data_IF_526199751806
#
_entry.id   IF_526199751806
#
_cell.length_a   1.000
_cell.length_b   1.000
_cell.length_c   1.000
_cell.angle_alpha   90.00
_cell.angle_beta   90.00
_cell.angle_gamma   90.00
#
_symmetry.space_group_name_H-M   'P 1'
#
loop_
_entity.id
_entity.type
_entity.pdbx_description
1 polymer ?
#
# COMPACT_ATOMS: atom_id res chain seq x y z
N UNK A 1 -6.59 -3.82 -29.59
CA UNK A 1 -5.43 -3.26 -28.49
C UNK A 1 -6.23 -1.88 -27.32
N UNK A 2 -6.55 -2.57 -25.95
CA UNK A 2 -7.11 -1.02 -24.92
C UNK A 2 -6.11 -0.33 -25.38
N UNK A 3 -6.14 0.85 -24.98
CA UNK A 3 -5.05 1.90 -24.44
C UNK A 3 -5.18 1.85 -22.74
N UNK A 4 -3.79 1.77 -22.17
CA UNK A 4 -3.97 1.70 -21.03
C UNK A 4 -2.85 3.00 -20.47
N UNK A 5 -3.60 3.60 -19.40
CA UNK A 5 -2.67 4.74 -18.39
C UNK A 5 -2.31 4.07 -17.46
N UNK A 6 -1.17 4.43 -17.05
CA UNK A 6 -0.49 4.16 -16.07
C UNK A 6 0.27 5.22 -14.95
N UNK A 7 -0.27 5.33 -13.53
CA UNK A 7 0.17 6.35 -12.54
C UNK A 7 1.08 5.62 -11.91
N UNK A 8 2.40 6.16 -11.94
CA UNK A 8 3.58 6.09 -11.08
C UNK A 8 3.48 7.26 -9.86
N UNK A 9 3.86 5.91 -9.09
CA UNK A 9 4.08 6.59 -7.27
C UNK A 9 5.10 6.00 -6.86
N UNK A 10 5.88 7.17 -6.26
CA UNK A 10 7.01 6.92 -5.33
C UNK A 10 6.76 6.74 -3.38
N UNK A 11 6.72 5.80 -3.26
CA UNK A 11 6.91 5.41 -1.88
C UNK A 11 8.13 5.87 -0.64
N UNK A 12 8.21 6.27 -0.32
CA UNK A 12 9.51 6.28 0.23
C UNK A 12 9.60 7.85 1.80
N UNK A 13 9.73 6.41 2.77
CA UNK A 13 10.10 7.45 4.06
C UNK A 13 11.02 6.77 5.13
N UNK A 14 11.19 7.20 6.01
CA UNK A 14 12.06 6.80 7.30
C UNK A 14 11.50 4.96 7.55
N UNK A 15 10.19 5.12 8.03
CA UNK A 15 9.55 4.30 8.33
C UNK A 15 8.33 3.40 7.85
N UNK A 16 8.15 2.74 7.20
CA UNK A 16 6.87 1.95 6.56
C UNK A 16 6.15 0.78 6.94
N UNK A 17 5.28 0.28 7.19
CA UNK A 17 4.56 -0.99 7.53
C UNK A 17 3.36 -1.37 7.10
N UNK A 18 3.33 -2.26 6.05
CA UNK A 18 2.19 -3.05 5.49
C UNK A 18 1.63 -3.81 5.89
N UNK A 19 0.58 -3.55 6.96
CA UNK A 19 -0.07 -4.52 7.80
C UNK A 19 -0.26 -5.74 7.32
N UNK A 20 0.14 -6.90 7.61
CA UNK A 20 0.36 -8.24 7.49
C UNK A 20 0.16 -9.07 8.39
N UNK A 21 -1.14 -10.29 8.51
CA UNK A 21 -0.92 -11.28 9.25
C UNK A 21 -0.94 -10.78 11.04
N UNK A 22 -1.30 -9.65 11.43
CA UNK A 22 -1.80 -8.81 12.70
C UNK A 22 -2.60 -9.68 13.58
N UNK A 23 -1.84 -10.47 14.88
CA UNK A 23 -2.70 -10.91 15.68
C UNK A 23 -2.35 -10.35 17.35
N UNK A 24 -3.77 -9.44 17.84
CA UNK A 24 -4.34 -9.12 19.37
C UNK A 24 -2.65 -7.74 19.32
N UNK A 25 -1.85 -8.27 20.21
CA UNK A 25 -0.82 -7.29 20.56
C UNK A 25 0.43 -6.96 19.63
N UNK A 26 0.85 -8.68 18.13
CA UNK A 26 1.85 -8.37 17.49
C UNK A 26 1.04 -8.25 16.15
N UNK A 27 2.18 -6.94 15.28
CA UNK A 27 1.47 -5.83 14.20
C UNK A 27 2.69 -5.72 13.23
N UNK A 28 2.45 -7.27 12.78
CA UNK A 28 3.25 -7.59 11.41
C UNK A 28 3.41 -6.70 10.35
N UNK A 29 4.61 -6.43 9.36
CA UNK A 29 4.68 -5.59 8.31
C UNK A 29 4.67 -6.56 7.03
N UNK A 30 4.41 -6.63 6.11
CA UNK A 30 5.00 -7.38 4.93
C UNK A 30 6.08 -6.68 4.64
N UNK A 31 6.82 -7.24 3.55
CA UNK A 31 8.14 -6.66 2.93
C UNK A 31 8.00 -5.69 2.11
N UNK A 32 6.62 -5.68 1.16
CA UNK A 32 6.42 -4.96 0.02
C UNK A 32 5.11 -4.20 0.79
N UNK A 33 4.91 -3.44 0.14
CA UNK A 33 3.63 -2.27 0.31
C UNK A 33 2.26 -3.96 -0.29
N UNK A 34 1.56 -3.54 0.61
CA UNK A 34 0.02 -4.44 0.69
C UNK A 34 -0.90 -3.69 -0.64
N UNK A 35 -2.08 -4.35 -1.20
CA UNK A 35 -2.60 -3.58 -2.26
C UNK A 35 -3.64 -2.82 -1.36
N UNK A 36 -3.85 -3.70 -0.27
CA UNK A 36 -4.59 -2.73 0.72
C UNK A 36 -4.43 -1.57 1.37
N UNK A 37 -2.93 -1.52 1.55
CA UNK A 37 -2.03 -0.25 2.17
C UNK A 37 -2.17 0.41 0.64
N UNK A 38 -1.99 0.21 -0.42
CA UNK A 38 -1.78 1.06 -1.35
C UNK A 38 -3.18 1.61 -1.92
N UNK A 39 -4.64 0.84 -1.60
CA UNK A 39 -6.03 1.43 -1.99
C UNK A 39 -6.30 2.09 -0.76
N UNK A 40 -6.17 2.21 0.89
CA UNK A 40 -6.09 2.93 1.63
C UNK A 40 -5.63 4.25 1.67
N UNK A 41 -4.27 4.23 0.87
CA UNK A 41 -3.44 5.42 0.79
C UNK A 41 -4.16 6.43 -0.68
N UNK A 42 -4.81 5.82 -1.42
CA UNK A 42 -5.61 6.17 -2.39
C UNK A 42 -6.89 6.89 -1.71
N UNK A 43 -7.40 6.19 -0.83
CA UNK A 43 -8.97 6.03 -0.27
C UNK A 43 -8.55 7.44 0.16
N UNK A 44 -7.70 7.49 1.56
CA UNK A 44 -7.19 9.11 2.11
C UNK A 44 -6.78 9.94 1.11
N UNK A 45 -6.26 9.87 -0.22
CA UNK A 45 -6.02 10.71 -1.03
C UNK A 45 -7.41 11.36 -1.77
N UNK A 46 -8.33 10.60 -1.78
CA UNK A 46 -9.86 11.13 -2.60
C UNK A 46 -10.97 11.30 -1.27
N UNK A 47 -10.63 11.17 -0.03
CA UNK A 47 -11.26 11.98 1.36
C UNK A 47 -12.68 11.16 0.94
N UNK A 48 -12.75 9.54 0.64
CA UNK A 48 -13.23 8.47 1.01
C UNK A 48 -13.64 8.09 2.33
N UNK A 49 -14.77 8.55 3.37
CA UNK A 49 -15.09 8.39 4.45
C UNK A 49 -15.57 7.22 4.88
N UNK A 50 -14.96 5.86 5.23
CA UNK A 50 -15.84 4.76 6.04
C UNK A 50 -16.73 4.64 7.18
N UNK A 51 -16.56 5.76 7.75
CA UNK A 51 -17.85 6.25 9.05
C UNK A 51 -18.75 7.21 8.03
N UNK A 52 -18.76 7.85 7.17
CA UNK A 52 -19.87 8.80 7.16
C UNK A 52 -20.92 8.01 6.79
N UNK A 53 -21.56 7.75 7.99
CA UNK A 53 -23.26 7.60 7.92
C UNK A 53 -24.23 8.32 6.70
N UNK A 54 -24.36 7.33 5.48
CA UNK A 54 -25.79 7.47 4.73
C UNK A 54 -25.22 7.14 3.61
N UNK A 55 -23.83 7.41 3.17
CA UNK A 55 -23.25 7.19 1.43
C UNK A 55 -21.75 5.58 1.76
N UNK A 56 -22.27 5.15 2.83
CA UNK A 56 -21.71 3.76 2.56
C UNK A 56 -21.12 2.85 1.43
N UNK A 57 -22.51 2.46 0.95
CA UNK A 57 -22.58 1.88 -0.48
C UNK A 57 -22.01 2.02 -1.47
N UNK A 58 -21.36 3.56 -1.73
CA UNK A 58 -21.02 4.93 -2.78
C UNK A 58 -19.60 4.33 -2.26
N UNK A 59 -18.91 4.49 -1.06
CA UNK A 59 -17.60 4.13 -0.65
C UNK A 59 -16.93 3.08 -0.77
N UNK A 60 -17.81 2.14 -0.65
CA UNK A 60 -17.69 0.77 -1.21
C UNK A 60 -17.28 0.11 -2.52
N UNK A 61 -18.17 0.97 -3.54
CA UNK A 61 -18.05 1.27 -4.70
C UNK A 61 -16.75 1.78 -5.10
N UNK A 62 -16.58 2.88 -5.03
CA UNK A 62 -15.35 3.41 -5.03
C UNK A 62 -13.93 2.71 -4.32
N UNK A 63 -14.00 1.65 -3.07
CA UNK A 63 -12.87 1.47 -2.87
C UNK A 63 -13.20 0.32 -3.45
N UNK A 64 -13.83 -0.37 -4.56
CA UNK A 64 -13.84 -1.53 -5.20
C UNK A 64 -13.18 -1.38 -6.39
N UNK A 65 -13.34 -0.16 -7.08
CA UNK A 65 -12.55 0.58 -8.28
C UNK A 65 -11.46 0.89 -7.64
N UNK A 66 -11.13 1.20 -6.61
CA UNK A 66 -9.66 1.59 -6.43
C UNK A 66 -8.87 0.09 -6.83
N UNK A 67 -10.04 -0.92 -5.85
CA UNK A 67 -8.74 -2.13 -5.85
C UNK A 67 -8.45 -3.22 -7.53
N UNK A 68 -9.68 -2.41 -8.25
CA UNK A 68 -9.71 -3.15 -9.76
C UNK A 68 -8.54 -2.58 -10.40
N UNK A 69 -7.42 -1.57 -9.94
CA UNK A 69 -5.96 -1.11 -10.38
C UNK A 69 -5.35 -2.62 -10.62
N UNK A 70 -4.96 -2.12 -11.80
CA UNK A 70 -3.61 -3.36 -11.39
C UNK A 70 -2.10 -3.09 -10.85
N UNK A 71 -1.86 -3.80 -10.01
CA UNK A 71 -0.66 -2.90 -9.84
C UNK A 71 0.56 -3.64 -9.54
N UNK A 72 1.52 -2.79 -9.94
CA UNK A 72 2.90 -3.23 -10.22
C UNK A 72 3.58 -2.82 -8.71
N UNK A 73 4.35 -2.94 -7.48
CA UNK A 73 5.30 -2.74 -7.19
C UNK A 73 6.85 -3.11 -7.34
N UNK A 74 7.61 -2.81 -7.08
CA UNK A 74 9.23 -2.51 -7.59
C UNK A 74 9.92 -1.87 -6.36
N UNK A 75 11.19 -2.68 -6.08
CA UNK A 75 12.11 -2.15 -5.10
C UNK A 75 13.40 -1.54 -5.51
N UNK A 76 13.49 -0.10 -5.24
CA UNK A 76 13.98 0.60 -5.66
C UNK A 76 14.81 1.38 -4.61
N UNK A 77 15.98 0.09 -3.76
CA UNK A 77 16.66 0.27 -2.74
C UNK A 77 17.22 1.66 -2.58
N UNK A 78 17.80 2.21 -1.58
CA UNK A 78 19.08 2.65 -1.36
C UNK A 78 20.04 2.38 -2.05
N UNK A 79 21.08 2.84 -2.53
CA UNK A 79 22.49 2.50 -2.96
C UNK A 79 23.79 3.06 -2.03
N UNK A 80 24.13 2.34 -1.86
CA UNK A 80 25.62 2.75 -0.92
C UNK A 80 26.69 3.42 -1.47
N UNK A 81 26.31 4.90 -1.45
CA UNK A 81 27.31 6.03 -1.92
C UNK A 81 26.95 5.82 -3.45
N UNK A 82 27.70 7.13 -4.04
CA UNK A 82 27.05 7.85 -5.71
C UNK A 82 27.25 6.87 -6.87
N UNK A 83 28.53 5.77 -6.54
CA UNK A 83 29.07 5.03 -8.10
C UNK A 83 28.71 3.65 -7.20
N UNK A 84 27.74 3.05 -6.41
CA UNK A 84 27.77 1.73 -6.21
C UNK A 84 26.65 1.01 -6.64
N UNK A 85 26.52 -0.06 -7.04
CA UNK A 85 25.57 -0.73 -7.85
C UNK A 85 25.00 -1.59 -6.30
N UNK A 86 25.57 -1.49 -5.71
CA UNK A 86 25.14 -2.24 -4.18
C UNK A 86 24.11 -1.39 -3.74
N UNK A 87 23.12 -2.04 -3.31
CA UNK A 87 21.91 -2.40 -2.24
C UNK A 87 21.83 -2.13 -1.10
N UNK A 88 21.70 -1.23 -0.58
CA UNK A 88 21.22 -1.70 1.05
C UNK A 88 20.05 -2.21 1.60
N UNK A 89 20.23 -3.20 2.29
CA UNK A 89 19.42 -4.16 2.62
C UNK A 89 18.36 -3.50 3.37
N UNK A 90 17.17 -4.32 3.92
CA UNK A 90 16.16 -3.49 4.49
C UNK A 90 16.56 -3.92 5.79
N UNK A 91 15.90 -3.00 6.43
CA UNK A 91 15.51 -3.87 8.12
C UNK A 91 14.64 -3.50 8.61
N UNK A 92 14.62 -4.40 9.52
CA UNK A 92 13.14 -4.92 9.81
C UNK A 92 13.33 -4.05 11.63
N UNK A 93 12.40 -2.88 12.10
CA UNK A 93 12.53 -2.26 13.03
C UNK A 93 11.16 -3.03 13.40
N UNK A 94 11.63 -3.49 15.23
CA UNK A 94 10.88 -3.53 16.08
C UNK A 94 10.06 -2.63 17.24
N UNK A 95 8.73 -2.20 17.46
CA UNK A 95 8.90 -1.11 18.52
C UNK A 95 7.97 -1.84 19.24
N UNK A 96 8.07 -1.37 20.57
CA UNK A 96 7.19 -1.82 21.72
C UNK A 96 6.05 -0.54 22.05
N UNK A 97 5.21 -0.49 21.67
CA UNK A 97 4.21 0.74 22.12
C UNK A 97 3.23 0.81 22.89
N UNK A 98 3.40 1.15 24.10
CA UNK A 98 1.84 1.50 24.99
C UNK A 98 1.02 1.68 24.76
N UNK A 99 -0.24 1.60 24.43
CA UNK A 99 -1.32 2.60 24.25
C UNK A 99 -2.87 2.28 25.43
N UNK A 100 -2.46 3.66 26.07
CA UNK A 100 -3.05 3.75 27.32
C UNK A 100 -2.23 3.56 28.22
N UNK A 101 -3.27 3.47 29.95
CA UNK A 101 -2.19 4.13 30.95
C UNK A 101 -2.34 5.47 31.49
N UNK A 102 -2.00 5.66 32.75
CA UNK A 102 -2.48 6.41 33.46
C UNK A 102 -2.35 7.99 33.49
N UNK A 103 -2.97 8.39 32.82
CA UNK A 103 -3.23 10.27 31.95
C UNK A 103 -4.86 10.17 31.61
N UNK A 104 -5.24 9.01 31.75
CA UNK A 104 -6.83 8.85 31.41
C UNK A 104 -7.92 9.44 32.37
N UNK A 105 -8.87 10.20 32.41
CA UNK A 105 -9.93 10.36 32.71
C UNK A 105 -10.79 9.34 33.37
N UNK A 106 -11.34 9.51 34.96
CA UNK A 106 -12.40 8.66 35.04
C UNK A 106 -13.26 8.13 33.85
N UNK A 107 -13.83 9.33 33.28
CA UNK A 107 -14.61 9.23 32.12
C UNK A 107 -14.23 8.18 31.42
N UNK A 108 -12.68 8.80 30.56
CA UNK A 108 -12.69 7.78 29.33
C UNK A 108 -12.34 6.62 29.53
N UNK A 109 -11.90 5.89 30.90
CA UNK A 109 -11.32 4.93 31.52
C UNK A 109 -12.67 4.09 31.77
N UNK A 110 -13.93 4.75 31.33
CA UNK A 110 -14.94 4.41 31.33
C UNK A 110 -16.07 3.75 30.06
N UNK A 111 -15.02 4.76 29.23
CA UNK A 111 -15.45 4.48 27.91
C UNK A 111 -14.71 2.91 26.79
N UNK A 112 -13.73 2.17 27.53
CA UNK A 112 -12.78 1.74 27.33
C UNK A 112 -13.72 0.10 27.41
N UNK A 113 -12.99 -0.84 25.92
CA UNK A 113 -13.45 -2.33 26.23
C UNK A 113 -13.71 -2.40 27.72
N UNK A 114 -14.09 -3.43 28.33
CA UNK A 114 -14.04 -4.20 29.62
C UNK A 114 -13.51 -5.52 29.12
N UNK A 115 -12.76 -6.12 30.16
CA UNK A 115 -12.46 -7.18 29.85
C UNK A 115 -13.53 -8.25 29.79
N UNK A 116 -13.29 -9.11 29.36
CA UNK A 116 -14.72 -10.33 28.85
C UNK A 116 -14.26 -11.14 30.40
N UNK A 117 -15.41 -10.93 30.96
CA UNK A 117 -14.97 -11.88 32.44
C UNK A 117 -15.35 -10.96 34.09
N UNK A 118 -14.86 -9.84 33.90
CA UNK A 118 -14.73 -9.30 35.24
C UNK A 118 -15.74 -8.25 35.27
N UNK A 119 -16.22 -7.39 33.59
CA UNK A 119 -16.92 -6.18 33.79
C UNK A 119 -16.30 -5.02 34.07
N UNK A 120 -15.09 -4.78 34.52
CA UNK A 120 -14.42 -4.00 35.41
C UNK A 120 -13.84 -3.06 34.35
N UNK A 121 -13.95 -1.61 34.34
CA UNK A 121 -13.06 -0.58 33.00
C UNK A 121 -11.47 -0.99 33.22
N UNK A 122 -10.17 -1.51 31.94
CA UNK A 122 -9.21 -1.77 32.09
C UNK A 122 -8.65 -0.32 32.36
N UNK A 123 -8.09 -0.13 33.41
CA UNK A 123 -6.68 0.80 33.52
C UNK A 123 -5.23 0.32 32.78
N UNK A 124 -5.18 -0.93 32.81
CA UNK A 124 -3.74 -1.07 32.49
C UNK A 124 -3.37 -0.90 31.12
N UNK A 125 -2.57 -0.52 31.14
CA UNK A 125 -1.72 0.27 29.02
C UNK A 125 -1.90 -1.35 28.46
N UNK A 126 -2.03 -1.28 27.26
CA UNK A 126 -1.65 -2.61 26.56
C UNK A 126 -0.92 -2.29 25.93
N UNK A 127 0.12 -3.47 25.63
CA UNK A 127 1.39 -3.23 25.20
C UNK A 127 1.12 -3.83 23.81
N UNK A 128 1.74 -3.41 22.44
CA UNK A 128 1.43 -3.49 21.41
C UNK A 128 3.05 -3.60 20.76
N UNK A 129 3.68 -4.94 20.46
CA UNK A 129 4.94 -5.10 19.32
C UNK A 129 4.67 -4.65 17.93
N UNK A 130 5.14 -3.57 17.31
CA UNK A 130 5.06 -3.42 16.34
C UNK A 130 6.13 -3.47 14.80
N UNK A 131 5.89 -3.89 13.68
CA UNK A 131 6.86 -3.87 12.99
C UNK A 131 7.13 -2.84 12.37
N UNK A 132 8.17 -2.02 11.57
CA UNK A 132 8.50 -1.38 10.73
C UNK A 132 9.46 -1.89 9.68
N UNK A 133 9.13 -1.33 8.49
CA UNK A 133 10.47 -1.55 7.46
C UNK A 133 11.05 -0.79 7.50
N UNK A 134 12.56 -0.02 7.89
CA UNK A 134 13.68 0.72 7.86
C UNK A 134 13.95 1.42 6.34
N UNK A 135 13.87 2.63 5.86
CA UNK A 135 14.67 2.86 4.34
C UNK A 135 14.47 2.29 3.38
N UNK A 136 13.27 1.14 3.28
CA UNK A 136 12.80 0.66 2.32
C UNK A 136 11.82 1.75 1.47
N UNK A 137 12.57 1.54 -0.47
CA UNK A 137 12.04 2.59 -1.33
C UNK A 137 11.29 1.67 -1.56
N UNK A 138 10.13 2.30 -2.42
CA UNK A 138 9.18 1.59 -3.70
C UNK A 138 8.19 2.74 -5.04
N UNK A 139 8.31 1.76 -5.61
CA UNK A 139 7.90 2.66 -7.01
C UNK A 139 6.69 1.34 -7.17
N UNK A 140 5.98 2.18 -7.12
CA UNK A 140 4.61 1.49 -7.28
C UNK A 140 3.62 1.54 -8.70
N UNK A 141 3.75 1.44 -9.88
CA UNK A 141 2.75 1.52 -10.88
C UNK A 141 1.78 1.18 -10.82
N UNK A 142 0.19 2.24 -10.93
CA UNK A 142 -1.01 1.61 -11.63
C UNK A 142 -1.38 1.61 -12.73
N UNK A 143 -1.94 0.38 -13.29
CA UNK A 143 -2.43 0.14 -14.81
C UNK A 143 -3.98 -0.04 -14.61
N UNK A 144 -4.53 1.02 -15.43
CA UNK A 144 -6.03 0.98 -16.10
C UNK A 144 -6.05 1.11 -17.24
N UNK A 145 -7.25 0.67 -17.69
CA UNK A 145 -8.01 1.19 -19.05
C UNK A 145 -8.12 2.23 -19.63
N UNK A 146 -8.09 2.88 -20.48
CA UNK A 146 -8.50 4.69 -20.19
C UNK A 146 -9.53 4.95 -20.24
N UNK A 147 -10.51 4.01 -20.40
CA UNK A 147 -12.06 4.15 -20.09
C UNK A 147 -12.14 4.04 -18.37
N UNK A 148 -10.98 3.53 -17.86
CA UNK A 148 -11.67 3.07 -16.14
C UNK A 148 -12.17 4.87 -15.76
N UNK A 149 -12.83 4.19 -14.59
CA UNK A 149 -13.34 5.72 -14.03
C UNK A 149 -13.92 5.52 -12.70
N UNK A 150 -13.65 6.29 -11.36
CA UNK A 150 -14.22 6.49 -10.71
C UNK A 150 -14.61 8.15 -10.20
N UNK A 151 -16.06 7.51 -9.64
CA UNK A 151 -16.52 8.61 -9.06
C UNK A 151 -16.05 9.16 -7.40
N UNK A 152 -16.52 10.39 -7.28
CA UNK A 152 -16.14 11.04 -6.00
C UNK A 152 -16.99 10.66 -4.91
N UNK A 153 -16.93 11.08 -3.69
CA UNK A 153 -18.55 11.96 -3.55
C UNK A 153 -18.58 13.56 -3.55
N UNK A 154 -19.05 14.09 -3.88
CA UNK A 154 -19.58 15.39 -4.67
C UNK A 154 -19.28 15.39 -6.26
N UNK A 155 -20.27 14.03 -6.59
CA UNK A 155 -20.06 13.82 -8.03
C UNK A 155 -19.19 14.17 -9.01
N UNK A 156 -17.79 13.87 -8.06
CA UNK A 156 -16.72 14.11 -9.08
C UNK A 156 -16.61 12.85 -9.93
N UNK A 157 -16.49 12.91 -11.26
CA UNK A 157 -16.23 11.47 -11.88
C UNK A 157 -14.82 11.84 -12.74
N UNK A 158 -13.83 10.65 -12.89
CA UNK A 158 -12.75 10.68 -14.16
C UNK A 158 -11.90 9.54 -13.77
N UNK A 159 -11.06 9.25 -14.77
CA UNK A 159 -9.82 8.27 -14.72
C UNK A 159 -8.59 8.39 -14.12
N UNK A 160 -7.62 7.89 -14.42
CA UNK A 160 -6.29 8.06 -13.29
C UNK A 160 -5.92 9.59 -13.12
N UNK A 161 -6.22 10.17 -14.02
CA UNK A 161 -6.01 11.89 -14.15
C UNK A 161 -6.56 12.56 -13.08
N UNK A 162 -7.65 12.26 -12.60
CA UNK A 162 -8.43 12.56 -11.64
C UNK A 162 -8.06 12.11 -10.24
N UNK A 163 -7.27 10.71 -10.30
CA UNK A 163 -6.75 9.66 -9.04
C UNK A 163 -5.80 10.54 -9.26
N UNK A 164 -4.64 10.92 -9.91
CA UNK A 164 -3.06 11.60 -10.44
C UNK A 164 -3.87 13.12 -9.30
N UNK A 165 -4.65 13.74 -9.63
CA UNK A 165 -4.80 15.02 -9.00
C UNK A 165 -5.22 14.91 -7.66
N UNK A 166 -5.98 13.73 -7.16
CA UNK A 166 -6.01 13.81 -5.52
C UNK A 166 -4.76 13.04 -4.91
N UNK A 167 -3.99 12.59 -5.47
CA UNK A 167 -3.03 11.98 -4.88
C UNK A 167 -1.59 13.02 -4.93
N UNK A 168 -1.86 14.51 -5.52
CA UNK A 168 -1.09 15.21 -5.44
C UNK A 168 -1.73 16.06 -4.64
N UNK A 169 -2.95 16.06 -4.26
CA UNK A 169 -3.46 16.99 -3.73
C UNK A 169 -4.00 16.57 -2.95
N UNK A 170 -4.15 15.88 -1.80
CA UNK A 170 -4.86 14.80 -0.73
C UNK A 170 -6.14 15.34 0.02
N UNK A 171 -6.92 14.83 0.18
CA UNK A 171 -7.56 15.62 0.89
C UNK A 171 -7.57 15.69 2.49
N UNK A 172 -7.20 14.02 2.67
CA UNK A 172 -6.96 13.48 4.12
C UNK A 172 -4.95 13.25 4.19
N UNK A 173 -4.31 13.40 5.30
CA UNK A 173 -3.15 13.14 5.01
C UNK A 173 -2.85 11.89 4.85
N UNK A 174 -1.91 11.78 4.32
CA UNK A 174 -1.45 10.62 3.42
C UNK A 174 -0.37 9.86 4.50
N UNK A 175 -0.07 7.94 4.60
CA UNK A 175 1.11 7.70 5.34
C UNK A 175 0.85 6.01 4.71
N UNK A 176 2.02 5.93 5.13
CA UNK A 176 2.61 4.33 4.79
C UNK A 176 2.17 3.34 5.43
N UNK A 177 0.81 3.10 5.76
CA UNK A 177 0.48 1.72 6.07
C UNK A 177 0.17 2.81 8.01
N UNK A 178 0.88 3.14 8.60
CA UNK A 178 0.54 3.86 10.02
C UNK A 178 0.69 5.54 9.83
N UNK A 179 -0.02 5.97 10.89
CA UNK A 179 0.13 7.34 11.17
C UNK A 179 1.69 8.16 10.97
N UNK A 180 2.55 7.54 11.48
CA UNK A 180 3.70 7.49 12.14
C UNK A 180 4.79 7.47 10.62
N UNK A 181 3.91 6.84 9.60
CA UNK A 181 4.84 6.46 8.54
C UNK A 181 4.82 7.25 7.16
N UNK A 182 4.88 8.84 7.63
CA UNK A 182 5.05 9.79 6.62
C UNK A 182 5.71 9.90 5.67
N UNK A 183 5.61 10.33 4.21
CA UNK A 183 6.06 9.98 3.20
C UNK A 183 7.50 11.33 3.41
N UNK A 184 8.53 11.36 2.71
CA UNK A 184 9.88 11.75 2.78
C UNK A 184 9.73 12.81 1.61
N UNK A 185 8.88 12.30 0.39
CA UNK A 185 8.80 12.78 -0.71
C UNK A 185 7.39 13.02 -1.16
N UNK A 186 7.40 13.90 -2.33
CA UNK A 186 5.86 13.91 -3.42
C UNK A 186 5.78 12.71 -3.65
N UNK A 187 4.57 11.63 -3.22
CA UNK A 187 3.96 10.36 -3.50
C UNK A 187 3.81 10.25 -5.36
N UNK A 188 3.46 11.17 -5.77
CA UNK A 188 2.98 11.42 -7.17
C UNK A 188 4.07 11.48 -8.09
N UNK A 189 4.84 10.79 -9.20
CA UNK A 189 5.81 10.76 -10.10
C UNK A 189 5.74 11.25 -11.45
N UNK A 190 4.04 10.51 -11.92
CA UNK A 190 4.07 10.48 -13.54
C UNK A 190 2.36 9.97 -13.68
N UNK A 191 2.35 10.62 -14.48
CA UNK A 191 0.44 10.02 -15.37
C UNK A 191 1.57 9.37 -17.15
N UNK A 192 0.85 8.60 -17.48
CA UNK A 192 1.74 7.98 -18.71
C UNK A 192 0.79 7.07 -19.32
N UNK A 193 0.84 7.66 -20.89
CA UNK A 193 -0.05 5.99 -21.77
C UNK A 193 1.18 5.01 -22.22
N UNK A 194 2.23 4.98 -21.22
CA UNK A 194 2.63 3.73 -21.57
C UNK A 194 3.39 3.02 -20.25
N UNK A 195 3.35 1.68 -19.73
CA UNK A 195 4.44 1.17 -18.35
C UNK A 195 6.01 1.80 -19.03
N UNK A 196 6.23 1.65 -19.60
CA UNK A 196 7.77 1.80 -20.35
C UNK A 196 7.98 3.76 -19.36
N UNK A 197 7.30 4.51 -20.42
CA UNK A 197 7.35 5.52 -19.90
C UNK A 197 7.01 6.36 -17.85
N UNK A 198 6.09 5.19 -17.47
CA UNK A 198 6.41 5.07 -16.11
C UNK A 198 7.10 4.52 -15.32
N UNK A 199 7.54 3.53 -16.01
CA UNK A 199 9.12 2.79 -15.73
C UNK A 199 10.01 4.00 -15.08
N UNK A 200 10.43 4.57 -16.86
CA UNK A 200 11.29 5.95 -16.84
C UNK A 200 11.18 7.13 -15.71
N UNK A 201 10.13 6.99 -15.61
CA UNK A 201 9.39 8.14 -14.65
C UNK A 201 10.04 7.94 -13.29
N UNK A 202 10.08 6.73 -12.93
CA UNK A 202 10.43 6.32 -11.98
C UNK A 202 12.01 6.04 -11.98
N UNK A 203 12.60 5.35 -12.54
CA UNK A 203 13.78 5.73 -13.02
C UNK A 203 14.58 6.99 -12.21
N UNK A 204 14.16 7.99 -13.14
CA UNK A 204 14.45 9.74 -12.76
C UNK A 204 14.08 9.56 -11.43
N UNK A 205 13.02 9.27 -10.85
CA UNK A 205 12.97 9.78 -9.43
C UNK A 205 13.64 9.22 -8.11
N UNK A 206 14.58 8.02 -8.61
CA UNK A 206 15.23 7.19 -8.22
C UNK A 206 16.89 7.75 -8.41
N UNK A 207 16.98 8.49 -9.28
CA UNK A 207 18.53 9.20 -9.62
C UNK A 207 19.42 7.74 -10.32
N UNK A 208 18.57 7.02 -11.30
CA UNK A 208 19.45 5.88 -11.76
C UNK A 208 19.15 6.18 -13.40
N UNK A 209 20.05 5.46 -14.51
CA UNK A 209 20.40 5.30 -15.24
C UNK A 209 18.65 4.86 -16.13
N UNK A 210 18.07 6.16 -17.10
CA UNK A 210 16.42 5.46 -17.98
C UNK A 210 16.85 4.46 -18.73
N UNK A 211 18.43 4.12 -18.86
CA UNK A 211 18.39 2.52 -19.85
C UNK A 211 18.18 1.40 -19.38
N UNK A 212 18.07 1.57 -17.67
CA UNK A 212 18.13 0.28 -17.02
C UNK A 212 17.09 -0.81 -16.92
N UNK A 213 17.43 -1.79 -17.39
CA UNK A 213 16.11 -2.28 -17.74
C UNK A 213 15.52 -2.94 -16.40
N UNK A 214 13.94 -2.90 -16.75
CA UNK A 214 13.00 -3.50 -15.43
C UNK A 214 13.13 -4.98 -14.86
N UNK A 215 13.49 -5.93 -15.84
CA UNK A 215 14.17 -6.86 -15.19
C UNK A 215 15.29 -7.21 -14.11
N UNK A 216 16.16 -5.77 -13.91
CA UNK A 216 17.06 -6.10 -12.77
C UNK A 216 16.47 -5.77 -11.36
N UNK A 217 15.04 -5.65 -11.46
CA UNK A 217 14.23 -4.89 -9.96
C UNK A 217 13.49 -6.23 -9.42
N UNK A 218 13.77 -6.20 -8.03
CA UNK A 218 12.79 -7.20 -7.51
C UNK A 218 11.80 -6.36 -7.45
N UNK A 219 10.51 -7.32 -7.97
CA UNK A 219 9.11 -6.32 -8.28
C UNK A 219 7.91 -7.72 -8.02
N UNK A 220 6.71 -7.17 -7.21
CA UNK A 220 5.64 -7.98 -7.32
C UNK A 220 4.58 -7.37 -8.73
N UNK A 221 4.33 -8.16 -9.43
CA UNK A 221 3.36 -8.06 -10.67
C UNK A 221 1.91 -8.74 -10.23
N UNK A 222 0.77 -8.02 -10.52
CA UNK A 222 -0.51 -8.40 -10.36
C UNK A 222 -0.67 -9.01 -12.00
N UNK A 223 -1.28 -10.13 -11.64
CA UNK A 223 -2.09 -10.96 -12.31
C UNK A 223 -3.59 -11.14 -13.29
N UNK A 224 -3.63 -10.79 -14.04
CA UNK A 224 -5.12 -10.88 -14.56
C UNK A 224 -5.65 -12.84 -13.96
N UNK A 225 -6.70 -12.96 -13.69
CA UNK A 225 -7.58 -14.62 -12.84
C UNK A 225 -6.58 -15.98 -14.24
N UNK A 226 -6.51 -15.36 -15.46
CA UNK A 226 -6.14 -16.44 -16.29
C UNK A 226 -5.29 -15.66 -16.90
N UNK A 227 -4.49 -14.82 -16.47
CA UNK A 227 -3.07 -14.45 -17.04
C UNK A 227 -2.40 -15.25 -17.05
N UNK A 228 -1.39 -15.72 -17.76
CA UNK A 228 0.00 -16.99 -17.77
C UNK A 228 1.04 -16.12 -17.11
N UNK A 229 1.92 -16.65 -16.10
CA UNK A 229 2.93 -15.90 -15.72
C UNK A 229 4.04 -15.13 -17.16
N UNK A 230 4.52 -13.74 -17.04
CA UNK A 230 5.34 -13.91 -18.04
C UNK A 230 6.55 -14.80 -18.02
N UNK A 231 7.51 -15.44 -19.55
CA UNK A 231 8.35 -15.52 -19.81
C UNK A 231 9.61 -15.29 -19.28
N UNK A 232 10.65 -16.15 -18.34
CA UNK A 232 11.77 -15.28 -17.91
C UNK A 232 12.49 -14.63 -18.64
N UNK A 233 13.14 -13.48 -18.73
CA UNK A 233 14.75 -13.46 -19.24
C UNK A 233 15.23 -14.68 -18.55
N UNK A 234 16.65 -15.00 -18.88
CA UNK A 234 17.20 -16.11 -18.28
C UNK A 234 18.16 -15.21 -16.69
N UNK A 235 17.78 -14.13 -16.38
CA UNK A 235 18.36 -13.38 -15.46
C UNK A 235 17.75 -12.91 -14.31
N UNK A 236 16.13 -13.87 -14.25
CA UNK A 236 14.98 -13.51 -12.70
C UNK A 236 14.80 -14.96 -12.50
N UNK A 237 14.08 -15.18 -11.37
CA UNK A 237 13.52 -16.17 -10.85
C UNK A 237 12.42 -15.71 -10.38
N UNK A 238 10.70 -16.56 -10.30
CA UNK A 238 9.64 -16.07 -10.09
C UNK A 238 9.25 -17.18 -9.31
N UNK A 239 7.91 -16.78 -8.56
CA UNK A 239 7.20 -17.61 -7.92
C UNK A 239 5.66 -16.77 -7.79
N UNK A 240 4.82 -17.43 -8.02
CA UNK A 240 3.38 -17.35 -7.83
C UNK A 240 2.40 -17.36 -6.70
N UNK A 241 2.02 -16.52 -6.66
CA UNK A 241 1.66 -16.37 -4.84
C UNK A 241 0.23 -16.05 -5.21
N UNK A 242 -0.75 -16.70 -4.70
CA UNK A 242 -2.28 -16.36 -4.41
C UNK A 242 -2.26 -16.03 -2.75
N UNK A 243 -2.89 -14.91 -3.34
CA UNK A 243 -3.26 -13.93 -2.00
C UNK A 243 -4.67 -13.69 -1.86
N UNK A 244 -4.71 -13.53 -0.20
CA UNK A 244 -6.45 -12.41 -0.26
C UNK A 244 -6.15 -11.03 -0.26
N UNK A 245 -7.20 -10.15 -1.01
CA UNK A 245 -7.59 -9.39 -0.14
C UNK A 245 -9.37 -8.98 -0.22
N UNK A 246 -9.33 -8.19 0.95
CA UNK A 246 -10.58 -7.60 1.50
C UNK A 246 -11.07 -6.70 -0.04
N UNK A 247 -12.07 -6.79 -0.43
CA UNK A 247 -12.18 -5.64 -1.41
C UNK A 247 -13.53 -4.68 -1.03
N UNK A 248 -13.97 -5.19 0.42
CA UNK A 248 -14.67 -4.37 0.93
C UNK A 248 -14.03 -3.53 2.28
N UNK A 249 -14.66 -2.28 2.55
CA UNK A 249 -13.73 -1.58 4.12
C UNK A 249 -14.05 -2.16 5.08
N UNK A 250 -13.15 -2.62 5.94
CA UNK A 250 -13.71 -3.21 7.28
C UNK A 250 -14.15 -2.33 8.58
N UNK A 251 -15.62 -2.19 8.06
CA UNK A 251 -16.20 -1.49 9.03
C UNK A 251 -16.65 -1.94 10.65
N UNK A 252 -16.30 -1.04 11.61
CA UNK A 252 -16.46 -1.45 12.69
C UNK A 252 -17.50 -1.06 13.91
N UNK A 253 -18.56 -2.17 13.84
CA UNK A 253 -19.54 -1.91 14.67
C UNK A 253 -20.51 -3.12 15.09
N UNK A 254 -21.54 -2.57 15.60
CA UNK A 254 -22.47 -4.05 15.72
C UNK A 254 -23.00 -4.49 14.78
N UNK A 255 -22.42 -6.07 14.46
CA UNK A 255 -23.15 -6.55 13.22
C UNK A 255 -22.58 -6.76 12.31
N UNK A 256 -21.28 -5.95 11.72
CA UNK A 256 -20.50 -5.98 10.43
C UNK A 256 -18.81 -6.42 10.80
N UNK A 257 -19.50 -7.79 10.67
CA UNK A 257 -18.47 -8.78 10.83
C UNK A 257 -17.78 -9.49 9.31
N UNK A 258 -18.62 -9.39 8.30
CA UNK A 258 -18.37 -9.98 6.81
C UNK A 258 -17.50 -9.40 6.30
N UNK A 259 -16.37 -9.98 5.87
CA UNK A 259 -14.82 -9.66 5.58
C UNK A 259 -14.79 -10.42 4.01
N UNK A 260 -15.41 -9.87 2.77
CA UNK A 260 -15.39 -10.63 1.64
C UNK A 260 -13.50 -10.44 1.53
N UNK A 261 -13.17 -11.66 0.58
CA UNK A 261 -11.59 -11.87 0.38
C UNK A 261 -12.30 -12.21 -1.13
N UNK A 262 -11.11 -11.29 -1.75
CA UNK A 262 -11.17 -11.96 -3.97
C UNK A 262 -9.78 -12.57 -3.68
N UNK A 263 -9.35 -13.97 -4.16
CA UNK A 263 -8.34 -14.05 -4.55
C UNK A 263 -7.38 -13.26 -5.23
N UNK A 264 -6.28 -12.98 -5.19
CA UNK A 264 -5.90 -12.39 -6.34
C UNK A 264 -4.32 -13.17 -6.64
N UNK A 265 -3.54 -12.98 -8.02
CA UNK A 265 -2.64 -14.10 -8.46
C UNK A 265 -1.71 -12.57 -8.49
N UNK A 266 -0.42 -12.78 -7.64
CA UNK A 266 0.77 -12.08 -7.70
C UNK A 266 1.62 -13.09 -8.39
N UNK A 267 2.74 -12.57 -9.32
CA UNK A 267 3.87 -12.69 -9.18
C UNK A 267 5.24 -12.25 -8.94
N UNK A 268 6.18 -12.76 -7.83
CA UNK A 268 7.15 -12.14 -7.56
C UNK A 268 8.17 -12.32 -8.02
N UNK A 269 8.70 -11.55 -8.91
CA UNK A 269 10.29 -11.62 -9.46
C UNK A 269 11.34 -11.53 -8.82
N UNK A 270 12.62 -12.10 -8.43
CA UNK A 270 13.97 -11.63 -8.14
C UNK A 270 14.49 -11.59 -9.25
N UNK A 271 15.20 -10.51 -8.93
CA UNK A 271 16.97 -9.91 -10.48
C UNK A 271 17.46 -11.48 -9.81
N UNK A 272 18.24 -12.21 -10.54
CA UNK A 272 19.02 -12.67 -10.43
C UNK A 272 20.37 -11.26 -9.83
N UNK A 273 21.20 -11.05 -8.64
CA UNK A 273 22.22 -10.65 -8.14
C UNK A 273 23.62 -11.43 -8.84
N UNK A 274 24.96 -10.75 -9.26
CA UNK A 274 26.02 -11.27 -9.54
C UNK A 274 26.29 -11.57 -8.40
N UNK A 275 26.92 -13.53 -8.34
CA UNK A 275 27.52 -13.64 -7.35
C UNK A 275 28.71 -13.47 -6.70
N UNK A 276 28.77 -13.34 -5.48
CA UNK A 276 29.97 -12.66 -5.52
C UNK A 276 31.57 -12.83 -4.96
#
# INVERSE_FOLDING_TARGET
MSTEAHLALWLDAPLKSWGHNSYFQNRHTALWPTKSGIVGLLTAACGLDKLDGGHEAEVDQHVAALADLRTTVIWLPLLRGENSDRALPVHLREDFHTVGGGYISEADVLRRPRKAGDGKPRKDPDITVRQYLEDARFGVILSAPEDWTIGLLEGQTGGLELLAKKVQHPVWGVWFGRKCCLPSAPIFVALETSFDAAWKALLRRSERPQDTPFTQFDRLCELEPDEEPPRLASTESWTVHVDSWNDHPVRYGPGNHDRAFRPRRIVEFRAQRPSR
#
